data_IF_688413797648
#
_entry.id   IF_688413797648
#
_cell.length_a   1.000
_cell.length_b   1.000
_cell.length_c   1.000
_cell.angle_alpha   90.00
_cell.angle_beta   90.00
_cell.angle_gamma   90.00
#
_symmetry.space_group_name_H-M   'P 1'
#
loop_
_entity.id
_entity.type
_entity.pdbx_description
1 polymer ?
#
# COMPACT_ATOMS: atom_id res chain seq x y z
N UNK A 1 -6.27 -4.62 10.99
CA UNK A 1 -5.32 -4.64 9.91
C UNK A 1 -4.41 -4.68 11.13
N UNK A 2 -3.25 -5.70 11.36
CA UNK A 2 -1.78 -5.55 11.60
C UNK A 2 -0.79 -4.53 11.25
N UNK A 3 -0.21 -3.97 12.16
CA UNK A 3 1.01 -3.28 11.95
C UNK A 3 2.06 -3.71 11.16
N UNK A 4 2.65 -3.67 10.06
CA UNK A 4 3.71 -4.46 9.20
C UNK A 4 5.38 -3.60 9.59
N UNK A 5 6.08 -4.63 10.19
CA UNK A 5 7.37 -3.42 9.99
C UNK A 5 8.33 -4.28 9.19
N UNK A 6 9.39 -3.72 8.82
CA UNK A 6 11.08 -4.70 8.32
C UNK A 6 11.71 -4.01 9.15
N UNK A 7 12.77 -4.84 9.42
CA UNK A 7 13.95 -4.95 10.29
C UNK A 7 15.34 -5.58 9.99
N UNK A 8 15.89 -4.54 10.14
CA UNK A 8 17.14 -5.69 10.19
C UNK A 8 17.50 -5.97 11.33
N UNK A 9 18.24 -7.03 11.54
CA UNK A 9 18.74 -8.06 12.65
C UNK A 9 18.32 -9.37 12.59
N UNK A 10 18.77 -9.78 14.33
CA UNK A 10 18.94 -11.05 14.50
C UNK A 10 17.12 -11.58 15.30
N UNK A 11 16.88 -12.10 14.75
CA UNK A 11 15.15 -12.95 14.86
C UNK A 11 15.07 -13.59 16.74
N UNK A 12 16.48 -13.87 16.49
CA UNK A 12 16.44 -14.44 18.20
C UNK A 12 16.23 -13.31 19.35
N UNK A 13 16.59 -11.86 19.00
CA UNK A 13 16.73 -10.88 19.77
C UNK A 13 15.55 -10.22 19.86
N UNK A 14 14.47 -10.67 19.17
CA UNK A 14 13.14 -10.00 18.63
C UNK A 14 12.35 -9.85 19.98
N UNK A 15 11.88 -8.63 20.38
CA UNK A 15 11.03 -8.56 22.13
C UNK A 15 9.20 -8.78 21.13
N UNK A 16 8.80 -9.88 20.73
CA UNK A 16 7.63 -10.01 20.13
C UNK A 16 7.46 -11.73 20.77
N UNK A 17 5.56 -11.24 21.06
CA UNK A 17 5.36 -12.38 21.39
C UNK A 17 5.65 -14.07 21.57
N UNK A 18 5.88 -14.31 19.76
CA UNK A 18 6.23 -15.59 19.08
C UNK A 18 7.18 -14.72 17.81
N UNK A 19 7.81 -16.06 17.99
CA UNK A 19 9.21 -15.89 16.54
C UNK A 19 8.97 -16.74 15.77
N UNK A 20 8.63 -16.82 14.25
CA UNK A 20 9.03 -18.22 13.09
C UNK A 20 10.18 -18.32 12.93
N UNK A 21 10.32 -19.93 13.37
CA UNK A 21 11.45 -20.14 12.22
C UNK A 21 10.93 -21.30 10.92
N UNK A 22 11.57 -20.92 10.10
CA UNK A 22 11.85 -21.55 9.02
C UNK A 22 12.49 -23.13 8.86
N UNK A 23 11.78 -23.85 9.18
CA UNK A 23 12.31 -25.64 9.50
C UNK A 23 11.95 -26.22 8.15
N UNK A 24 12.81 -27.35 8.46
CA UNK A 24 12.41 -28.52 7.78
C UNK A 24 11.52 -29.48 8.13
N UNK A 25 11.29 -30.73 7.62
CA UNK A 25 9.72 -31.12 7.98
C UNK A 25 9.81 -32.26 9.49
N UNK A 26 11.45 -32.18 10.07
CA UNK A 26 11.34 -32.68 11.30
C UNK A 26 11.39 -32.11 12.20
N UNK A 27 11.17 -30.91 12.33
CA UNK A 27 11.03 -30.12 13.43
C UNK A 27 12.25 -30.32 14.29
N UNK A 28 13.57 -30.67 13.96
CA UNK A 28 14.07 -31.06 14.98
C UNK A 28 15.41 -29.76 15.03
N UNK A 29 15.34 -28.65 14.39
CA UNK A 29 16.68 -27.57 13.83
C UNK A 29 17.36 -27.99 12.47
N UNK A 30 18.16 -27.24 11.92
CA UNK A 30 18.71 -27.34 11.09
C UNK A 30 19.70 -26.37 10.88
N UNK A 31 20.33 -25.82 9.56
CA UNK A 31 21.10 -24.69 9.74
C UNK A 31 20.31 -23.30 9.63
N UNK A 32 21.07 -22.32 9.27
CA UNK A 32 20.53 -20.92 9.29
C UNK A 32 19.53 -20.38 10.37
N UNK A 33 18.87 -19.51 9.98
CA UNK A 33 17.65 -19.10 11.06
C UNK A 33 17.20 -20.17 12.23
N UNK A 34 17.07 -21.45 11.62
CA UNK A 34 16.26 -22.80 12.24
C UNK A 34 17.36 -22.76 13.42
N UNK A 35 18.86 -23.36 12.92
CA UNK A 35 19.71 -23.15 13.82
C UNK A 35 19.91 -22.20 14.49
N UNK A 36 19.68 -21.08 14.38
CA UNK A 36 19.78 -19.93 15.57
C UNK A 36 18.78 -20.00 16.34
N UNK A 37 17.58 -20.19 16.38
CA UNK A 37 16.68 -19.98 17.02
C UNK A 37 16.81 -21.54 18.03
N UNK A 38 17.16 -22.35 18.08
CA UNK A 38 17.69 -24.03 18.18
C UNK A 38 18.90 -23.34 19.24
N UNK A 39 19.66 -22.69 18.67
CA UNK A 39 20.54 -22.72 19.84
C UNK A 39 20.35 -21.74 21.06
N UNK A 40 19.12 -20.40 20.22
CA UNK A 40 18.67 -19.58 21.58
C UNK A 40 17.78 -19.80 22.36
N UNK A 41 16.95 -21.21 21.72
CA UNK A 41 16.29 -21.54 22.85
C UNK A 41 16.40 -22.83 23.92
N UNK A 42 17.52 -23.27 23.18
CA UNK A 42 18.12 -24.18 24.16
C UNK A 42 17.53 -25.73 23.27
N UNK A 43 18.30 -26.93 23.95
CA UNK A 43 17.76 -28.35 23.41
C UNK A 43 16.58 -28.91 23.51
N UNK A 44 15.64 -28.05 24.19
CA UNK A 44 14.29 -28.85 24.68
C UNK A 44 13.65 -28.31 23.58
N UNK A 45 13.68 -27.44 22.59
CA UNK A 45 13.04 -26.89 21.51
C UNK A 45 12.87 -28.11 20.21
N UNK A 46 14.29 -28.89 20.56
CA UNK A 46 14.35 -29.99 19.29
C UNK A 46 13.25 -31.51 19.99
N UNK A 47 13.22 -31.49 21.09
CA UNK A 47 12.76 -32.79 21.91
C UNK A 47 11.07 -32.22 21.45
N UNK A 48 10.50 -30.98 22.12
CA UNK A 48 9.45 -30.48 21.71
C UNK A 48 8.73 -30.47 20.16
N UNK A 49 9.76 -30.10 19.03
CA UNK A 49 9.62 -30.11 17.41
C UNK A 49 9.17 -31.36 17.32
N UNK A 50 10.36 -32.36 18.00
CA UNK A 50 10.24 -34.30 17.29
C UNK A 50 9.35 -34.53 18.01
N UNK A 51 8.39 -34.15 18.90
CA UNK A 51 7.02 -35.17 19.70
C UNK A 51 5.85 -34.13 18.73
N UNK A 52 5.92 -33.33 17.90
CA UNK A 52 4.49 -32.45 16.81
C UNK A 52 5.08 -32.72 15.71
N UNK A 53 5.99 -33.02 15.45
CA UNK A 53 6.54 -33.22 13.75
C UNK A 53 5.58 -34.50 13.80
N UNK A 54 6.23 -35.37 11.97
CA UNK A 54 6.12 -34.16 11.00
C UNK A 54 5.70 -32.70 10.45
N UNK A 55 6.10 -32.17 10.19
CA UNK A 55 4.91 -30.80 9.70
C UNK A 55 5.11 -31.29 7.62
N UNK A 56 4.03 -31.03 7.15
CA UNK A 56 4.27 -30.68 6.02
C UNK A 56 4.71 -29.11 5.07
N UNK A 57 4.99 -29.03 4.15
CA UNK A 57 5.45 -27.75 3.49
C UNK A 57 4.10 -27.00 3.87
N UNK A 58 4.25 -25.88 3.85
CA UNK A 58 3.36 -24.73 3.52
C UNK A 58 2.16 -24.70 4.86
N UNK A 59 2.64 -25.60 5.86
CA UNK A 59 1.69 -25.68 7.41
C UNK A 59 2.39 -25.20 8.57
N UNK A 60 2.13 -25.23 9.88
CA UNK A 60 2.69 -24.72 10.98
C UNK A 60 2.47 -25.19 12.16
N UNK A 61 3.40 -25.44 13.20
CA UNK A 61 3.32 -25.78 14.51
C UNK A 61 3.93 -25.11 15.48
N UNK A 62 3.29 -25.20 16.75
CA UNK A 62 3.85 -24.13 17.22
C UNK A 62 4.47 -25.26 18.98
N UNK A 63 5.63 -24.75 19.38
CA UNK A 63 6.28 -24.81 20.69
C UNK A 63 5.98 -23.80 21.73
N UNK A 64 6.58 -24.13 23.14
CA UNK A 64 6.89 -23.14 24.15
C UNK A 64 8.38 -22.34 23.51
N UNK A 65 8.29 -20.95 23.77
CA UNK A 65 9.65 -20.59 23.24
C UNK A 65 11.10 -20.98 24.30
N UNK A 66 11.02 -21.76 25.20
CA UNK A 66 12.00 -22.15 26.19
C UNK A 66 12.93 -20.97 26.15
N UNK A 67 14.20 -21.16 26.31
CA UNK A 67 15.04 -19.92 26.74
C UNK A 67 15.40 -18.89 26.25
N UNK A 68 14.80 -18.80 24.97
CA UNK A 68 14.27 -17.52 24.77
C UNK A 68 14.10 -16.33 25.31
N UNK A 69 14.60 -15.00 25.18
CA UNK A 69 14.00 -14.29 26.33
C UNK A 69 12.66 -13.75 26.26
N UNK A 70 12.13 -13.26 27.32
CA UNK A 70 10.91 -12.59 27.64
C UNK A 70 10.86 -11.24 26.65
N UNK A 71 9.94 -11.10 25.90
CA UNK A 71 8.40 -11.49 25.86
C UNK A 71 8.15 -12.35 24.85
N UNK A 72 9.01 -13.49 24.15
CA UNK A 72 8.64 -14.49 23.39
C UNK A 72 8.23 -15.45 24.12
N UNK A 73 6.97 -15.90 24.22
CA UNK A 73 6.52 -17.40 24.67
C UNK A 73 6.48 -17.80 23.82
N UNK A 74 6.07 -18.18 22.69
CA UNK A 74 6.04 -19.15 21.37
C UNK A 74 6.94 -19.43 20.56
N UNK A 75 7.54 -20.21 19.72
CA UNK A 75 8.14 -20.93 18.87
C UNK A 75 7.05 -21.20 17.68
N UNK A 76 6.95 -20.41 16.87
CA UNK A 76 6.10 -21.10 15.63
C UNK A 76 7.02 -21.77 14.22
N UNK A 77 7.03 -22.81 14.02
CA UNK A 77 7.61 -23.63 13.10
C UNK A 77 6.71 -23.94 12.11
N UNK A 78 7.26 -23.13 10.52
CA UNK A 78 6.80 -23.51 9.51
C UNK A 78 7.77 -24.18 8.19
N UNK A 79 7.44 -24.97 7.07
CA UNK A 79 8.07 -25.62 6.60
C UNK A 79 8.34 -24.88 5.28
N UNK A 80 8.68 -23.75 4.54
CA UNK A 80 8.77 -23.38 3.26
C UNK A 80 8.89 -24.10 2.39
N UNK A 81 8.82 -23.96 1.07
CA UNK A 81 9.05 -24.98 -0.12
C UNK A 81 10.48 -24.94 -0.53
N UNK A 82 10.91 -25.89 -1.12
CA UNK A 82 12.11 -25.96 -2.12
C UNK A 82 11.95 -25.03 -3.48
N UNK A 83 12.45 -24.05 -3.80
CA UNK A 83 12.28 -23.57 -5.34
C UNK A 83 13.07 -24.39 -6.45
N UNK A 84 11.87 -24.79 -7.54
CA UNK A 84 11.73 -25.42 -8.45
C UNK A 84 11.43 -25.31 -10.06
N UNK A 85 12.09 -23.82 -9.56
CA UNK A 85 11.81 -22.82 -10.78
C UNK A 85 10.26 -22.30 -11.42
N UNK A 86 9.43 -22.42 -10.11
CA UNK A 86 8.40 -22.03 -9.92
C UNK A 86 6.75 -21.89 -10.28
N UNK A 87 7.36 -23.24 -11.07
CA UNK A 87 5.88 -23.29 -11.84
C UNK A 87 5.25 -25.18 -11.36
N UNK A 88 5.52 -24.69 -9.88
CA UNK A 88 4.95 -25.91 -9.17
C UNK A 88 4.81 -25.34 -7.49
N UNK A 89 4.13 -24.22 -7.67
CA UNK A 89 2.91 -24.15 -6.68
C UNK A 89 3.86 -23.13 -5.33
N UNK A 90 5.13 -23.21 -5.56
CA UNK A 90 6.00 -22.70 -4.40
C UNK A 90 5.73 -21.69 -4.16
N UNK A 91 5.20 -20.48 -4.83
CA UNK A 91 4.45 -19.35 -4.52
C UNK A 91 2.98 -19.48 -3.29
N UNK A 92 2.84 -20.70 -3.74
CA UNK A 92 1.44 -20.86 -2.78
C UNK A 92 1.87 -21.42 -1.36
N UNK A 93 2.65 -22.48 -1.52
CA UNK A 93 3.29 -23.15 -0.49
C UNK A 93 3.38 -22.02 1.13
N UNK A 94 4.38 -21.15 0.02
CA UNK A 94 5.42 -20.14 0.82
C UNK A 94 4.17 -19.13 1.55
N UNK A 95 2.89 -18.51 0.84
CA UNK A 95 2.06 -17.89 1.37
C UNK A 95 1.08 -18.76 2.30
N UNK A 96 1.11 -20.45 2.44
CA UNK A 96 0.13 -20.93 3.35
C UNK A 96 1.28 -20.64 4.73
N UNK A 97 2.51 -20.42 4.47
CA UNK A 97 3.36 -20.85 5.52
C UNK A 97 3.04 -19.65 6.73
N UNK A 98 2.65 -18.02 5.48
CA UNK A 98 2.47 -17.04 6.83
C UNK A 98 1.67 -17.21 7.34
N UNK A 99 0.26 -17.08 6.13
CA UNK A 99 -1.37 -17.55 7.21
C UNK A 99 -1.37 -18.61 8.09
N UNK A 100 -1.12 -19.64 8.09
CA UNK A 100 -0.85 -20.80 8.91
C UNK A 100 -0.18 -20.35 10.23
N UNK A 101 1.03 -19.88 10.06
CA UNK A 101 1.84 -18.88 11.60
C UNK A 101 0.93 -17.98 11.70
N UNK A 102 0.19 -16.89 10.88
CA UNK A 102 -0.85 -16.00 11.67
C UNK A 102 -2.21 -16.61 12.61
N UNK A 103 -2.68 -18.07 11.70
CA UNK A 103 -3.90 -18.68 12.70
C UNK A 103 -3.61 -19.04 13.80
N UNK A 104 -1.82 -19.85 14.03
CA UNK A 104 -1.62 -20.27 15.16
C UNK A 104 -1.27 -19.11 16.29
N UNK A 105 -1.35 -17.98 15.72
CA UNK A 105 -0.56 -16.93 16.52
C UNK A 105 -2.43 -16.35 16.97
N UNK A 106 -3.10 -16.60 16.75
CA UNK A 106 -4.65 -16.64 16.76
C UNK A 106 -4.87 -17.12 18.29
N UNK A 107 -5.28 -18.25 17.67
CA UNK A 107 -5.10 -19.52 18.16
C UNK A 107 -4.68 -19.50 19.76
N UNK A 108 -3.29 -19.23 19.90
CA UNK A 108 -2.30 -19.00 20.90
C UNK A 108 -2.98 -17.60 21.67
N UNK A 109 -3.39 -16.55 21.15
CA UNK A 109 -3.79 -15.31 21.92
C UNK A 109 -2.55 -14.19 21.45
N UNK A 110 -1.69 -14.73 20.74
CA UNK A 110 -0.03 -14.34 20.07
C UNK A 110 -0.55 -12.44 20.02
N UNK A 111 0.09 -11.52 20.24
CA UNK A 111 -0.54 -9.91 19.31
C UNK A 111 0.38 -9.56 19.04
N UNK A 112 2.07 -10.06 19.23
CA UNK A 112 3.34 -9.71 17.90
C UNK A 112 3.87 -10.89 17.54
N UNK A 113 3.83 -11.20 16.65
CA UNK A 113 5.22 -11.99 16.05
C UNK A 113 6.32 -11.67 15.08
N UNK A 114 7.32 -12.32 14.66
CA UNK A 114 8.07 -11.71 14.09
C UNK A 114 8.33 -13.11 13.08
N UNK A 115 8.41 -12.95 11.49
CA UNK A 115 8.82 -13.44 10.38
C UNK A 115 10.52 -13.40 10.36
N UNK A 116 11.13 -14.33 9.75
CA UNK A 116 12.45 -14.28 9.02
C UNK A 116 11.96 -14.29 7.63
N UNK A 117 12.76 -13.79 6.04
CA UNK A 117 12.62 -14.47 5.17
C UNK A 117 12.47 -15.71 4.57
N UNK A 118 11.31 -16.27 4.97
CA UNK A 118 11.14 -17.75 4.82
C UNK A 118 11.73 -18.11 3.21
N UNK A 119 12.18 -19.60 3.01
CA UNK A 119 12.57 -20.01 1.43
C UNK A 119 13.69 -19.12 1.08
N UNK A 120 14.23 -17.84 1.69
CA UNK A 120 15.25 -17.00 0.83
C UNK A 120 16.66 -17.61 0.84
N UNK A 121 17.21 -18.65 1.68
CA UNK A 121 18.45 -19.24 1.68
C UNK A 121 18.16 -20.11 1.27
N UNK A 122 19.05 -21.47 1.97
CA UNK A 122 19.13 -22.61 1.34
C UNK A 122 17.84 -23.25 0.36
N UNK A 123 16.91 -22.82 0.23
CA UNK A 123 15.77 -23.53 -0.40
C UNK A 123 16.08 -22.57 -1.31
N UNK A 124 16.12 -21.37 -1.97
CA UNK A 124 16.63 -20.73 -3.27
C UNK A 124 15.66 -20.16 -3.65
N UNK A 125 14.69 -19.52 -3.36
CA UNK A 125 13.30 -18.88 -3.27
C UNK A 125 13.56 -17.84 -3.82
N UNK A 126 13.48 -17.25 -5.44
CA UNK A 126 13.66 -15.86 -5.49
C UNK A 126 13.82 -14.88 -4.27
N UNK A 127 14.28 -13.91 -3.66
CA UNK A 127 14.07 -12.72 -2.48
C UNK A 127 13.13 -11.73 -3.33
N UNK A 128 13.02 -11.33 -4.19
CA UNK A 128 12.12 -10.12 -4.40
C UNK A 128 10.71 -11.06 -4.70
N UNK A 129 10.58 -12.17 -5.02
CA UNK A 129 9.41 -12.31 -5.24
C UNK A 129 8.73 -13.06 -3.78
N UNK A 130 9.49 -13.69 -3.00
CA UNK A 130 8.99 -14.25 -1.68
C UNK A 130 8.82 -13.01 -0.75
N UNK A 131 9.51 -11.66 -0.96
CA UNK A 131 9.02 -10.84 -0.89
C UNK A 131 7.67 -9.87 -1.03
N UNK A 132 7.24 -10.05 -2.26
CA UNK A 132 5.74 -9.84 -2.77
C UNK A 132 4.58 -11.47 -1.99
N UNK A 133 5.15 -12.55 -2.08
CA UNK A 133 4.75 -12.91 -1.67
C UNK A 133 4.35 -13.11 0.00
N UNK A 134 5.52 -12.92 1.18
CA UNK A 134 4.94 -12.54 2.39
C UNK A 134 4.38 -11.34 2.64
N UNK A 135 4.63 -9.84 1.78
CA UNK A 135 3.60 -9.17 2.20
C UNK A 135 2.20 -9.16 1.88
N UNK A 136 2.28 -9.79 0.76
CA UNK A 136 0.37 -9.98 0.43
C UNK A 136 0.24 -11.01 1.11
N UNK A 137 0.65 -12.13 1.69
CA UNK A 137 -0.07 -12.74 2.50
C UNK A 137 -0.72 -12.36 3.81
N UNK A 138 0.24 -11.63 4.44
CA UNK A 138 0.37 -11.04 5.44
C UNK A 138 -0.74 -9.83 5.17
N UNK A 139 -0.37 -8.76 5.05
CA UNK A 139 -1.56 -8.05 4.47
C UNK A 139 -2.76 -8.09 4.25
N UNK A 140 -3.16 -9.82 3.61
CA UNK A 140 -4.37 -9.78 3.06
C UNK A 140 -5.25 -10.82 4.34
N UNK A 141 -4.01 -10.91 5.31
CA UNK A 141 -4.54 -12.37 6.37
C UNK A 141 -5.75 -11.46 7.30
N UNK A 142 -6.91 -11.92 7.81
CA UNK A 142 -7.62 -11.77 8.74
C UNK A 142 -7.03 -12.66 10.14
N UNK A 143 -6.26 -11.46 11.29
CA UNK A 143 -5.77 -12.31 12.55
C UNK A 143 -6.03 -11.04 13.24
N UNK A 144 -6.39 -11.71 14.88
CA UNK A 144 -5.83 -10.63 16.00
C UNK A 144 -4.88 -10.39 16.10
N UNK A 145 -3.45 -10.04 15.92
CA UNK A 145 -2.41 -10.14 15.69
C UNK A 145 -2.16 -8.33 15.37
N UNK A 146 -1.32 -7.74 16.31
CA UNK A 146 -1.40 -6.33 16.02
C UNK A 146 -0.19 -5.96 15.28
N UNK A 147 0.95 -6.71 15.53
CA UNK A 147 2.28 -6.47 15.27
C UNK A 147 2.71 -7.35 14.54
N UNK A 148 3.24 -7.15 13.06
CA UNK A 148 4.33 -8.30 12.77
C UNK A 148 5.25 -7.97 11.89
N UNK A 149 6.95 -8.29 12.15
CA UNK A 149 8.09 -7.95 12.36
C UNK A 149 8.95 -8.49 11.40
N UNK A 150 8.67 -8.37 10.43
CA UNK A 150 9.96 -8.97 9.04
C UNK A 150 11.47 -9.11 9.20
N UNK A 151 11.83 -9.97 9.70
CA UNK A 151 13.58 -9.92 9.90
C UNK A 151 13.80 -10.12 9.12
N UNK A 152 14.73 -9.29 8.56
CA UNK A 152 15.64 -9.21 7.57
C UNK A 152 17.18 -9.33 8.25
N UNK A 153 18.03 -10.73 7.50
CA UNK A 153 19.29 -10.89 7.98
C UNK A 153 20.15 -9.73 7.42
N UNK A 154 19.88 -8.94 6.25
CA UNK A 154 21.35 -8.49 5.07
C UNK A 154 20.24 -7.57 4.43
N UNK A 155 20.71 -6.38 4.38
CA UNK A 155 20.52 -5.41 3.29
C UNK A 155 19.36 -5.29 2.66
N UNK A 156 20.01 -6.55 1.75
CA UNK A 156 19.00 -6.66 0.16
C UNK A 156 17.85 -7.08 1.07
N UNK A 157 17.82 -7.74 1.16
CA UNK A 157 16.36 -8.45 1.69
C UNK A 157 15.92 -7.44 2.49
N UNK A 158 16.16 -6.69 3.50
CA UNK A 158 15.20 -5.83 4.16
C UNK A 158 15.13 -5.18 2.89
N UNK A 159 15.67 -4.26 1.86
CA UNK A 159 15.15 -3.42 1.30
C UNK A 159 14.21 -4.05 0.32
N UNK A 160 14.28 -5.36 -0.42
CA UNK A 160 13.53 -5.90 -0.84
C UNK A 160 12.03 -5.71 -0.47
N UNK A 161 12.12 -6.07 0.66
CA UNK A 161 10.96 -6.07 1.58
C UNK A 161 10.39 -4.70 1.99
N UNK A 162 10.76 -3.68 2.51
CA UNK A 162 10.77 -2.17 2.64
C UNK A 162 9.91 -1.89 0.72
N UNK A 163 10.83 -2.17 0.01
CA UNK A 163 9.75 -1.59 -0.98
C UNK A 163 8.54 -2.35 -1.89
N UNK A 164 8.64 -3.31 -1.15
CA UNK A 164 7.40 -4.10 -1.52
C UNK A 164 6.46 -3.72 -0.40
N UNK A 165 6.83 -3.73 0.87
CA UNK A 165 5.50 -3.31 1.66
C UNK A 165 4.85 -1.75 1.18
N UNK A 166 5.90 -0.93 0.94
CA UNK A 166 5.61 0.67 0.33
C UNK A 166 4.58 0.67 -0.68
N UNK A 167 4.95 -0.44 -1.69
CA UNK A 167 4.31 -0.43 -3.09
C UNK A 167 2.58 -1.23 -2.67
N UNK A 168 2.87 -2.32 -1.87
CA UNK A 168 1.64 -2.58 -1.61
C UNK A 168 0.58 -1.67 -0.42
N UNK A 169 1.11 -0.53 0.05
CA UNK A 169 0.41 0.71 0.75
C UNK A 169 0.21 1.55 -0.13
N UNK A 170 0.99 1.53 -1.04
CA UNK A 170 0.03 2.39 -2.13
C UNK A 170 -0.90 1.84 -2.94
N UNK A 171 -1.25 0.46 -3.46
CA UNK A 171 -2.14 -0.04 -4.25
C UNK A 171 -3.21 -0.32 -3.55
N UNK A 172 -3.47 0.00 -2.09
CA UNK A 172 -4.53 -0.61 -1.16
C UNK A 172 -4.76 1.08 -0.89
N UNK A 173 -4.34 1.91 -1.04
CA UNK A 173 -4.32 3.41 -0.64
C UNK A 173 -4.99 3.79 -2.48
N UNK A 174 -4.17 3.33 -3.82
CA UNK A 174 -5.18 3.78 -4.66
C UNK A 174 -6.50 2.95 -5.21
N UNK A 175 -6.32 1.51 -4.59
CA UNK A 175 -7.91 1.32 -4.63
C UNK A 175 -8.72 2.05 -3.54
N UNK A 176 -8.53 1.90 -2.44
CA UNK A 176 -9.76 3.00 -2.09
C UNK A 176 -10.18 4.12 -2.75
N UNK A 177 -8.83 5.23 -3.74
CA UNK A 177 -9.45 6.11 -3.94
C UNK A 177 -10.06 5.53 -5.33
N UNK A 178 -9.99 4.84 -6.00
CA UNK A 178 -10.94 4.55 -7.09
C UNK A 178 -12.43 4.23 -6.84
N UNK A 179 -11.97 3.15 -5.80
CA UNK A 179 -13.08 2.87 -4.86
C UNK A 179 -14.23 3.91 -4.76
N UNK A 180 -13.72 4.72 -4.83
CA UNK A 180 -14.69 6.11 -4.22
C UNK A 180 -15.10 7.00 -5.83
N UNK A 181 -14.94 6.47 -7.25
CA UNK A 181 -15.45 7.05 -8.46
C UNK A 181 -16.60 6.05 -8.17
N UNK A 182 -17.94 6.60 -8.99
CA UNK A 182 -19.16 5.85 -8.95
C UNK A 182 -20.27 5.82 -7.89
N UNK A 183 -19.52 6.74 -6.83
CA UNK A 183 -20.57 6.40 -5.42
C UNK A 183 -21.52 7.40 -5.35
N UNK A 184 -21.47 8.27 -6.88
CA UNK A 184 -22.37 9.26 -6.50
C UNK A 184 -24.05 8.78 -6.92
N UNK A 185 -25.13 9.43 -6.64
CA UNK A 185 -26.25 8.89 -7.15
C UNK A 185 -26.81 9.28 -8.30
N UNK A 186 -25.83 10.01 -9.06
CA UNK A 186 -25.68 10.45 -10.60
C UNK A 186 -25.47 9.33 -11.23
N UNK A 187 -24.36 8.66 -10.84
CA UNK A 187 -23.64 7.72 -11.67
C UNK A 187 -23.13 8.17 -13.21
N UNK A 188 -23.50 7.20 -14.47
CA UNK A 188 -23.62 7.59 -15.44
C UNK A 188 -23.43 9.01 -16.25
N UNK A 189 -24.59 9.72 -15.76
CA UNK A 189 -25.04 11.47 -15.44
C UNK A 189 -24.00 12.09 -15.34
N UNK A 190 -23.42 11.84 -14.23
CA UNK A 190 -21.61 12.18 -13.70
C UNK A 190 -21.08 12.82 -14.64
N UNK A 191 -20.54 11.41 -14.84
CA UNK A 191 -19.69 11.21 -15.64
C UNK A 191 -19.87 11.71 -17.64
N UNK A 192 -20.83 11.60 -17.75
CA UNK A 192 -21.39 12.55 -19.40
C UNK A 192 -21.04 13.71 -18.80
N UNK A 193 -20.72 14.35 -18.06
CA UNK A 193 -20.30 16.22 -17.54
C UNK A 193 -19.03 16.28 -17.45
N UNK A 194 -18.38 14.93 -16.95
CA UNK A 194 -17.05 14.92 -17.10
C UNK A 194 -16.37 14.76 -18.21
N UNK A 195 -16.81 13.87 -19.23
CA UNK A 195 -16.59 13.71 -20.45
C UNK A 195 -16.58 14.55 -21.83
N UNK A 196 -17.70 15.52 -21.30
CA UNK A 196 -18.16 16.85 -21.73
C UNK A 196 -17.08 18.04 -21.84
N UNK A 197 -16.65 18.03 -20.51
CA UNK A 197 -16.04 19.01 -20.34
C UNK A 197 -14.52 18.93 -20.52
N UNK A 198 -14.20 17.48 -20.16
CA UNK A 198 -12.72 16.92 -20.92
C UNK A 198 -12.77 17.08 -22.10
N UNK A 199 -13.32 17.41 -23.23
CA UNK A 199 -13.43 17.31 -24.40
C UNK A 199 -13.12 18.36 -25.08
N UNK A 200 -14.06 19.73 -23.90
CA UNK A 200 -14.05 21.23 -24.35
C UNK A 200 -12.06 21.22 -23.93
N UNK A 201 -11.91 21.25 -22.73
CA UNK A 201 -10.42 21.08 -22.60
C UNK A 201 -9.30 20.37 -23.47
N UNK A 202 -9.68 19.34 -24.36
CA UNK A 202 -8.85 18.73 -24.86
C UNK A 202 -8.78 19.54 -26.31
N UNK A 203 -9.95 20.27 -26.96
CA UNK A 203 -10.00 20.85 -27.88
C UNK A 203 -9.58 22.62 -27.98
N UNK A 204 -9.38 23.23 -26.66
CA UNK A 204 -8.73 24.75 -26.33
C UNK A 204 -8.23 24.37 -24.97
N UNK A 205 -7.30 23.83 -24.80
CA UNK A 205 -6.17 23.50 -23.69
C UNK A 205 -6.73 24.93 -22.32
N UNK A 206 -6.53 26.12 -22.92
CA UNK A 206 -6.99 27.62 -22.15
C UNK A 206 -7.34 28.03 -23.14
N UNK A 207 -8.98 28.89 -22.66
CA UNK A 207 -9.84 29.48 -23.16
C UNK A 207 -9.64 31.35 -22.66
N UNK A 208 -10.05 32.42 -23.70
CA UNK A 208 -10.12 33.93 -22.77
C UNK A 208 -11.43 33.03 -22.08
N UNK A 209 -11.14 33.82 -20.77
CA UNK A 209 -12.10 34.10 -19.84
C UNK A 209 -12.28 32.80 -18.83
N UNK A 210 -11.22 31.71 -19.10
CA UNK A 210 -11.18 30.67 -17.99
C UNK A 210 -10.39 31.13 -16.63
N UNK A 211 -10.33 32.06 -16.73
CA UNK A 211 -9.68 32.93 -14.88
C UNK A 211 -8.83 34.49 -14.94
N UNK A 212 -9.37 35.09 -14.71
CA UNK A 212 -8.32 36.57 -14.08
C UNK A 212 -8.43 36.73 -12.84
N UNK A 213 -7.25 37.40 -12.30
CA UNK A 213 -7.30 37.85 -11.38
C UNK A 213 -8.53 39.61 -11.00
N UNK A 214 -8.68 39.53 -10.16
CA UNK A 214 -9.32 40.77 -9.92
C UNK A 214 -8.62 42.05 -8.95
N UNK A 215 -8.38 43.15 -9.47
CA UNK A 215 -7.29 44.02 -9.24
C UNK A 215 -7.64 44.45 -7.30
N UNK A 216 -6.37 44.64 -7.04
CA UNK A 216 -5.91 45.03 -5.38
C UNK A 216 -6.91 46.13 -5.91
N UNK A 217 -7.69 46.38 -4.79
CA UNK A 217 -8.37 48.39 -4.87
C UNK A 217 -7.97 48.73 -3.45
N UNK A 218 -7.90 49.84 -3.11
CA UNK A 218 -8.27 50.92 -2.02
C UNK A 218 -9.49 51.55 -2.26
N UNK A 219 -9.75 51.47 -1.20
CA UNK A 219 -11.26 53.00 -1.30
C UNK A 219 -10.70 54.18 -0.83
N UNK A 220 -11.50 55.17 -0.83
CA UNK A 220 -11.53 56.51 -0.60
C UNK A 220 -11.41 56.44 0.98
N UNK A 221 -11.69 55.79 1.69
CA UNK A 221 -11.84 55.30 3.38
C UNK A 221 -10.82 54.68 3.88
N UNK A 222 -10.31 54.27 2.66
CA UNK A 222 -8.53 53.52 2.87
C UNK A 222 -8.79 52.21 3.64
N UNK A 223 -9.63 51.57 2.35
CA UNK A 223 -10.20 50.03 2.55
C UNK A 223 -9.42 49.26 1.64
N UNK A 224 -8.66 48.31 1.53
CA UNK A 224 -7.87 47.77 0.86
C UNK A 224 -8.89 46.63 0.72
N UNK A 225 -9.23 45.80 -0.78
CA UNK A 225 -9.67 44.86 -1.27
C UNK A 225 -8.26 44.08 -1.51
N UNK A 226 -7.60 43.26 -1.51
CA UNK A 226 -7.09 42.15 -1.82
C UNK A 226 -7.38 41.19 -3.25
N UNK A 227 -6.82 41.52 -3.63
CA UNK A 227 -7.41 40.63 -5.44
C UNK A 227 -7.39 39.11 -5.33
N UNK A 228 -8.58 38.76 -6.08
CA UNK A 228 -8.38 36.86 -5.82
C UNK A 228 -8.64 36.75 -7.07
N UNK A 229 -8.76 35.05 -7.37
CA UNK A 229 -9.29 34.47 -8.65
C UNK A 229 -10.40 34.75 -8.86
N UNK A 230 -11.13 34.75 -10.22
CA UNK A 230 -12.48 34.53 -10.77
C UNK A 230 -12.37 33.80 -11.95
N UNK A 231 -13.58 32.35 -11.91
CA UNK A 231 -13.14 31.74 -12.48
C UNK A 231 -13.91 31.46 -13.34
N UNK A 232 -13.90 31.38 -14.89
CA UNK A 232 -14.97 31.37 -15.33
C UNK A 232 -15.81 30.19 -15.63
N UNK A 233 -17.18 30.32 -16.30
CA UNK A 233 -18.11 29.12 -16.22
C UNK A 233 -17.84 27.25 -16.90
N UNK A 234 -16.96 27.57 -17.58
CA UNK A 234 -15.62 26.22 -18.18
C UNK A 234 -15.22 25.64 -16.67
N UNK A 235 -14.41 26.77 -16.09
CA UNK A 235 -13.49 25.38 -14.79
C UNK A 235 -14.31 25.56 -13.89
N UNK A 236 -15.53 26.61 -13.88
CA UNK A 236 -16.93 26.06 -12.48
C UNK A 236 -17.51 24.60 -13.22
N UNK A 237 -17.67 24.68 -14.29
CA UNK A 237 -17.89 22.81 -14.86
C UNK A 237 -16.91 22.07 -14.44
N UNK A 238 -15.76 21.98 -14.97
CA UNK A 238 -14.94 21.28 -14.51
C UNK A 238 -14.87 20.67 -13.14
N UNK A 239 -14.67 22.01 -12.20
CA UNK A 239 -14.47 21.42 -10.45
C UNK A 239 -15.61 20.95 -10.20
N UNK A 240 -16.91 21.61 -10.24
CA UNK A 240 -17.74 20.24 -10.27
C UNK A 240 -18.11 19.07 -10.76
N UNK A 241 -18.01 18.75 -12.11
CA UNK A 241 -17.41 17.62 -12.36
C UNK A 241 -17.00 16.45 -11.93
N UNK A 242 -15.84 17.59 -11.66
CA UNK A 242 -14.98 16.27 -10.58
C UNK A 242 -15.40 16.08 -9.02
N UNK A 243 -15.62 16.75 -8.66
CA UNK A 243 -16.55 16.39 -7.41
C UNK A 243 -17.58 15.06 -7.51
N UNK A 244 -18.59 15.49 -8.32
CA UNK A 244 -20.05 14.72 -9.21
C UNK A 244 -19.02 13.47 -9.16
N UNK A 245 -18.20 13.25 -9.74
CA UNK A 245 -17.73 11.49 -10.11
C UNK A 245 -16.55 11.38 -8.85
N UNK A 246 -16.38 11.95 -7.74
CA UNK A 246 -15.93 11.56 -6.81
C UNK A 246 -14.30 11.54 -7.01
N UNK A 247 -13.61 12.20 -7.51
CA UNK A 247 -12.50 13.02 -7.49
C UNK A 247 -12.05 13.53 -6.75
N UNK A 248 -12.60 14.50 -5.78
CA UNK A 248 -12.24 15.12 -5.13
C UNK A 248 -12.74 14.49 -3.39
N UNK A 249 -11.82 13.94 -2.96
CA UNK A 249 -12.22 13.35 -1.91
C UNK A 249 -11.38 13.52 -0.43
N UNK A 250 -11.84 13.14 0.55
CA UNK A 250 -11.66 12.98 1.95
C UNK A 250 -10.62 11.94 2.69
N UNK A 251 -10.85 11.04 1.33
CA UNK A 251 -9.67 9.89 1.77
C UNK A 251 -8.11 10.09 1.56
N UNK A 252 -8.10 11.22 0.57
CA UNK A 252 -6.55 11.71 0.47
C UNK A 252 -6.04 12.47 1.62
N UNK A 253 -5.29 12.35 2.02
CA UNK A 253 -4.73 13.33 3.11
C UNK A 253 -3.49 14.30 2.40
N UNK A 254 -4.29 15.08 1.28
CA UNK A 254 -3.09 15.82 0.52
C UNK A 254 -2.26 17.08 1.07
N UNK A 255 -2.70 17.66 1.97
CA UNK A 255 -1.99 18.53 3.13
C UNK A 255 -0.61 17.25 3.53
N UNK A 256 -1.03 16.50 3.47
CA UNK A 256 0.66 15.92 4.70
C UNK A 256 1.57 14.92 3.13
N UNK A 257 0.75 15.61 2.13
CA UNK A 257 2.11 14.48 0.96
C UNK A 257 2.21 15.37 0.25
N UNK A 258 3.27 15.07 -0.68
CA UNK A 258 3.97 16.25 -1.43
C UNK A 258 3.07 16.18 -3.05
N UNK A 259 3.68 17.22 -3.69
CA UNK A 259 2.80 17.58 -4.92
C UNK A 259 3.25 16.41 -5.83
N UNK A 260 2.59 15.89 -6.84
CA UNK A 260 2.43 14.72 -8.07
C UNK A 260 2.66 15.61 -8.95
N UNK A 261 3.72 15.52 -9.37
CA UNK A 261 3.99 15.88 -10.79
C UNK A 261 3.09 15.49 -12.10
N UNK A 262 3.01 16.00 -13.12
CA UNK A 262 1.94 15.11 -14.08
C UNK A 262 3.31 15.08 -15.20
N UNK A 263 3.22 13.81 -15.63
CA UNK A 263 4.49 13.60 -15.99
C UNK A 263 4.48 14.59 -17.45
N UNK A 264 5.66 14.17 -18.13
CA UNK A 264 5.91 14.60 -20.17
C UNK A 264 4.54 14.49 -20.45
N UNK A 265 4.14 13.45 -20.84
CA UNK A 265 2.98 12.91 -21.58
C UNK A 265 1.98 12.87 -21.17
N UNK A 266 1.34 14.31 -20.29
CA UNK A 266 0.54 14.50 -19.45
C UNK A 266 -0.74 13.29 -19.14
N UNK A 267 0.00 11.90 -19.01
CA UNK A 267 -1.05 10.41 -19.05
C UNK A 267 -0.70 10.58 -17.39
N UNK A 268 -2.23 10.84 -16.71
CA UNK A 268 -2.03 9.99 -15.21
C UNK A 268 -2.58 8.84 -14.84
N UNK A 269 -2.18 8.13 -13.77
CA UNK A 269 -3.01 7.01 -13.29
C UNK A 269 -3.80 7.47 -12.86
N UNK A 270 -5.15 6.60 -12.82
CA UNK A 270 -6.52 7.26 -12.36
C UNK A 270 -6.55 7.55 -10.64
N UNK A 271 -5.58 6.78 -10.09
CA UNK A 271 -5.53 7.37 -8.49
C UNK A 271 -4.58 8.48 -8.51
N UNK A 272 -3.47 9.11 -9.21
CA UNK A 272 -2.71 10.36 -9.10
C UNK A 272 -3.80 11.50 -10.08
N UNK A 273 -5.01 11.22 -10.92
CA UNK A 273 -5.26 11.91 -11.25
C UNK A 273 -6.49 12.30 -10.09
N UNK A 274 -6.86 11.69 -9.10
CA UNK A 274 -7.89 11.83 -7.88
C UNK A 274 -7.25 12.63 -6.81
N UNK A 275 -5.92 12.45 -6.90
CA UNK A 275 -4.67 13.05 -5.73
C UNK A 275 -4.57 14.28 -6.29
N UNK A 276 -4.52 14.87 -7.53
CA UNK A 276 -4.25 16.06 -8.20
C UNK A 276 -5.33 16.68 -8.61
N UNK A 277 -6.35 15.98 -8.45
CA UNK A 277 -7.72 16.69 -8.39
C UNK A 277 -8.49 17.54 -7.15
N UNK A 278 -7.54 16.48 -6.20
CA UNK A 278 -8.01 16.66 -5.02
C UNK A 278 -7.26 17.57 -3.95
N UNK A 279 -6.04 17.75 -4.20
CA UNK A 279 -5.34 18.77 -3.90
C UNK A 279 -5.47 20.06 -4.91
N UNK A 280 -5.86 20.08 -6.20
CA UNK A 280 -6.24 21.71 -6.81
C UNK A 280 -7.27 21.98 -6.22
N UNK A 281 -8.86 21.37 -6.47
CA UNK A 281 -9.62 21.50 -5.89
C UNK A 281 -9.91 21.95 -4.48
N UNK A 282 -9.18 21.37 -3.51
CA UNK A 282 -9.64 21.90 -1.96
C UNK A 282 -8.36 22.63 -2.12
N UNK A 283 -7.02 22.95 -2.46
CA UNK A 283 -5.88 23.84 -2.35
C UNK A 283 -6.46 25.01 -2.71
N UNK A 284 -7.74 25.28 -3.19
CA UNK A 284 -8.31 26.75 -3.94
C UNK A 284 -8.51 27.45 -2.84
N UNK A 285 -8.99 26.93 -1.72
CA UNK A 285 -9.67 27.01 -0.27
C UNK A 285 -9.02 27.67 0.69
N UNK A 286 -7.11 27.43 0.45
CA UNK A 286 -6.42 27.73 1.45
C UNK A 286 -5.12 28.50 0.72
N UNK A 287 -5.04 28.45 -0.92
CA UNK A 287 -4.13 29.25 -1.55
C UNK A 287 -5.09 29.77 -2.68
N UNK A 288 -5.25 31.34 -2.56
CA UNK A 288 -6.34 31.59 -4.30
C UNK A 288 -4.96 31.37 -4.79
N UNK A 289 -5.70 31.05 -6.63
CA UNK A 289 -5.03 30.84 -7.79
C UNK A 289 -4.57 29.52 -7.47
N UNK A 290 -4.44 28.33 -7.40
CA UNK A 290 -4.33 26.68 -7.39
C UNK A 290 -4.78 26.53 -8.21
N UNK A 291 -6.56 26.61 -8.47
CA UNK A 291 -6.26 26.38 -9.92
C UNK A 291 -6.13 27.05 -11.06
N UNK A 292 -5.71 28.08 -10.76
CA UNK A 292 -5.94 29.19 -11.72
C UNK A 292 -3.77 28.34 -12.22
N UNK A 293 -2.80 28.16 -11.83
CA UNK A 293 -1.80 27.40 -11.97
C UNK A 293 -1.91 26.17 -12.55
N UNK A 294 -2.95 25.71 -12.01
CA UNK A 294 -3.16 24.14 -12.25
C UNK A 294 -3.62 24.30 -14.11
N UNK A 295 -4.40 25.81 -14.64
CA UNK A 295 -4.79 25.38 -15.53
C UNK A 295 -3.68 26.14 -16.69
N UNK A 296 -3.21 27.04 -16.18
CA UNK A 296 -1.68 27.51 -17.25
C UNK A 296 -0.27 26.21 -16.85
N UNK A 297 -0.26 25.24 -16.02
CA UNK A 297 0.33 24.04 -16.11
C UNK A 297 -0.43 22.82 -17.19
N UNK A 298 -1.40 23.30 -17.40
CA UNK A 298 -2.21 21.92 -18.04
C UNK A 298 -2.41 20.53 -17.41
N UNK A 299 -2.26 20.88 -15.60
CA UNK A 299 -2.89 20.26 -15.05
C UNK A 299 -4.15 19.94 -14.99
N UNK A 300 -4.94 20.73 -14.97
CA UNK A 300 -6.14 20.39 -14.90
C UNK A 300 -6.81 19.37 -16.04
N UNK A 301 -6.11 19.99 -17.36
CA UNK A 301 -6.06 18.99 -18.81
C UNK A 301 -5.53 17.98 -18.50
N UNK A 302 -4.62 17.04 -17.90
CA UNK A 302 -4.14 16.45 -17.72
C UNK A 302 -5.44 15.06 -16.72
N UNK A 303 -5.83 16.09 -15.32
CA UNK A 303 -6.57 15.10 -14.50
C UNK A 303 -8.02 14.69 -15.57
N UNK A 304 -8.31 15.84 -16.47
CA UNK A 304 -9.88 15.47 -16.87
C UNK A 304 -9.69 15.01 -17.69
N UNK A 305 -8.75 14.44 -18.54
CA UNK A 305 -8.52 13.46 -19.71
C UNK A 305 -8.39 12.55 -19.04
N UNK A 306 -7.35 12.21 -18.21
CA UNK A 306 -7.01 10.81 -17.64
C UNK A 306 -7.84 10.34 -16.90
N UNK A 307 -9.18 10.76 -16.26
CA UNK A 307 -10.02 10.07 -16.05
C UNK A 307 -11.18 9.93 -16.69
N UNK A 308 -11.50 10.79 -17.65
CA UNK A 308 -12.47 10.65 -19.16
C UNK A 308 -11.85 9.62 -19.91
N UNK A 309 -10.66 9.04 -19.73
CA UNK A 309 -9.84 7.98 -20.56
C UNK A 309 -10.59 6.73 -20.05
N UNK A 310 -10.12 7.01 -18.75
CA UNK A 310 -10.14 5.64 -18.26
C UNK A 310 -11.47 5.24 -17.27
N UNK A 311 -12.98 6.25 -17.46
CA UNK A 311 -14.08 5.82 -17.45
C UNK A 311 -15.00 5.34 -19.00
N UNK A 312 -13.99 5.52 -19.84
CA UNK A 312 -14.47 5.11 -21.54
C UNK A 312 -13.69 3.69 -21.55
N UNK A 313 -12.44 3.04 -21.15
CA UNK A 313 -11.77 2.17 -21.21
C UNK A 313 -12.33 1.15 -20.73
N UNK A 314 -12.98 1.09 -19.15
CA UNK A 314 -13.58 0.59 -18.44
C UNK A 314 -15.15 0.34 -19.26
N UNK A 315 -15.83 1.23 -19.56
CA UNK A 315 -17.28 1.04 -20.06
C UNK A 315 -17.52 0.03 -21.49
N UNK A 316 -16.25 0.10 -22.55
CA UNK A 316 -15.87 -1.03 -23.12
C UNK A 316 -15.26 -2.71 -23.09
N UNK A 317 -14.86 -2.46 -22.03
CA UNK A 317 -14.53 -3.72 -21.44
C UNK A 317 -15.09 -4.26 -20.68
N UNK A 318 -16.90 -4.40 -20.60
CA UNK A 318 -17.66 -5.12 -19.96
C UNK A 318 -18.50 -6.40 -20.46
#
# INVERSE_FOLDING_TARGET
>A
MAAIEVVLGDITREQTDAVVTAANESLMGGGGVDGAIHRAAGPRLAEAGAAIGPCPPGDARATPAFDLGPPVRHVIHTVGPRWEGGAHGEADVLASCYRRCLRLADELGVRSIAFPAIATGVHGFPAEEAARVAVSAIASASTSVRQVRLIAFDETTRDLLAAELARSTSRAADSTLLAQLDTTAEGADAWGRLVAVAGEFAALPQADGDFHWTPTTERPDGVITVGYPVYGERVQRARRALVDVGAVTPAYPWMDQYPLTVPDDGVLPPADAIRIATATVRGERFCDGTIGQALEQGTLQAVLTSLSTWYRTRATGG
#
